data_IF_517631085718
#
_entry.id   IF_517631085718
#
_cell.length_a   1.000
_cell.length_b   1.000
_cell.length_c   1.000
_cell.angle_alpha   90.00
_cell.angle_beta   90.00
_cell.angle_gamma   90.00
#
_symmetry.space_group_name_H-M   'P 1'
#
loop_
_entity.id
_entity.type
_entity.pdbx_description
1 polymer ?
#
# COMPACT_ATOMS: atom_id res chain seq x y z
N UNK A 1 18.25 52.59 -17.12
CA UNK A 1 18.44 51.59 -17.36
C UNK A 1 17.94 50.49 -16.66
N UNK A 2 16.54 49.41 -17.03
CA UNK A 2 15.92 48.50 -16.66
C UNK A 2 16.31 47.83 -18.44
N UNK A 3 16.05 46.74 -18.31
CA UNK A 3 16.16 45.84 -17.27
C UNK A 3 16.73 44.17 -17.62
N UNK A 4 17.18 42.82 -17.00
CA UNK A 4 17.38 41.66 -17.66
C UNK A 4 16.68 40.95 -16.98
N UNK A 5 15.58 40.48 -17.65
CA UNK A 5 14.52 39.69 -17.41
C UNK A 5 14.99 37.80 -17.88
N UNK A 6 15.40 37.43 -16.73
CA UNK A 6 16.06 35.97 -17.70
C UNK A 6 15.04 35.13 -17.73
N UNK A 7 14.46 35.09 -18.94
CA UNK A 7 13.46 34.22 -19.74
C UNK A 7 13.67 32.83 -19.51
N UNK A 8 13.39 32.03 -18.07
CA UNK A 8 13.50 30.33 -18.11
C UNK A 8 12.72 30.05 -19.10
N UNK A 9 12.81 29.88 -20.02
CA UNK A 9 12.35 28.50 -21.12
C UNK A 9 12.13 27.21 -20.53
N UNK A 10 10.58 27.00 -20.24
CA UNK A 10 9.84 25.93 -19.80
C UNK A 10 10.57 24.77 -20.65
N UNK A 11 11.76 23.49 -20.03
CA UNK A 11 12.30 22.42 -20.69
C UNK A 11 10.73 21.29 -20.75
N UNK A 12 10.84 21.41 -21.82
CA UNK A 12 9.80 20.43 -22.09
C UNK A 12 10.09 19.22 -22.23
N UNK A 13 9.86 18.51 -20.93
CA UNK A 13 10.12 17.27 -20.75
C UNK A 13 9.37 16.32 -21.61
N UNK A 14 10.02 15.32 -22.57
CA UNK A 14 8.94 14.10 -23.21
C UNK A 14 8.07 13.60 -22.22
N UNK A 15 6.97 13.49 -23.18
CA UNK A 15 5.25 12.71 -22.30
C UNK A 15 5.59 11.99 -22.49
N UNK A 16 6.56 10.77 -22.30
CA UNK A 16 6.68 9.45 -21.96
C UNK A 16 5.97 9.35 -20.21
N UNK A 17 4.90 9.67 -20.56
CA UNK A 17 4.57 9.44 -19.11
C UNK A 17 5.00 7.85 -18.40
N UNK A 18 4.88 8.04 -17.32
CA UNK A 18 4.82 6.52 -16.64
C UNK A 18 3.46 5.75 -16.68
N UNK A 19 2.17 6.53 -17.13
CA UNK A 19 1.20 5.97 -17.71
C UNK A 19 1.05 5.16 -18.61
N UNK A 20 2.28 5.68 -19.85
CA UNK A 20 2.16 5.10 -21.18
C UNK A 20 3.21 3.99 -21.05
N UNK A 21 4.16 3.90 -20.34
CA UNK A 21 4.76 2.85 -20.19
C UNK A 21 4.11 1.61 -19.45
N UNK A 22 3.64 1.92 -18.42
CA UNK A 22 2.92 0.94 -17.51
C UNK A 22 1.64 0.52 -18.74
N UNK A 23 0.80 1.28 -19.66
CA UNK A 23 -0.29 0.72 -20.43
C UNK A 23 0.28 -0.25 -21.42
N UNK A 24 1.35 -0.20 -22.16
CA UNK A 24 2.16 -0.81 -22.92
C UNK A 24 2.71 -1.96 -22.62
N UNK A 25 3.60 -1.74 -21.31
CA UNK A 25 3.72 -3.19 -20.66
C UNK A 25 2.42 -3.98 -20.41
N UNK A 26 1.51 -3.94 -20.12
CA UNK A 26 0.15 -4.55 -19.20
C UNK A 26 -0.38 -4.91 -20.87
N UNK A 27 -0.72 -4.27 -21.73
CA UNK A 27 -1.09 -4.86 -22.92
C UNK A 27 -0.17 -5.55 -23.64
N UNK A 28 1.28 -5.71 -23.74
CA UNK A 28 2.40 -6.58 -23.87
C UNK A 28 1.78 -7.76 -22.98
N UNK A 29 2.04 -7.88 -22.00
CA UNK A 29 1.81 -9.15 -20.53
C UNK A 29 0.50 -10.00 -21.28
N UNK A 30 -0.55 -8.97 -21.26
CA UNK A 30 -1.67 -9.55 -22.10
C UNK A 30 -1.70 -10.67 -23.09
N UNK A 31 -1.11 -9.84 -24.16
CA UNK A 31 -0.92 -10.02 -25.45
C UNK A 31 0.05 -11.33 -25.73
N UNK A 32 0.88 -11.43 -24.73
CA UNK A 32 2.43 -12.44 -24.90
C UNK A 32 1.78 -13.59 -23.55
N UNK A 33 0.90 -13.11 -22.76
CA UNK A 33 0.34 -14.27 -21.53
C UNK A 33 -0.07 -15.38 -22.14
N UNK A 34 -0.65 -15.64 -23.43
CA UNK A 34 -0.95 -17.27 -24.00
C UNK A 34 -0.34 -18.01 -24.45
N UNK A 35 0.93 -17.10 -25.21
CA UNK A 35 2.10 -17.83 -25.47
C UNK A 35 3.26 -18.46 -24.53
N UNK A 36 2.97 -17.31 -23.18
CA UNK A 36 3.92 -17.40 -21.67
C UNK A 36 3.22 -18.41 -21.22
N UNK A 37 1.78 -18.76 -21.23
CA UNK A 37 0.87 -20.00 -20.85
C UNK A 37 1.71 -21.06 -21.29
N UNK A 38 1.65 -21.56 -22.09
CA UNK A 38 1.99 -22.73 -23.38
C UNK A 38 3.72 -23.21 -22.44
N UNK A 39 4.79 -22.22 -22.72
CA UNK A 39 5.64 -22.43 -22.00
C UNK A 39 5.95 -22.36 -20.51
N UNK A 40 5.29 -22.32 -19.93
CA UNK A 40 4.85 -22.22 -18.32
C UNK A 40 4.31 -24.02 -18.01
N UNK A 41 3.35 -24.52 -19.45
CA UNK A 41 2.59 -25.40 -19.11
C UNK A 41 3.48 -26.94 -19.71
N UNK A 42 4.60 -26.60 -20.34
CA UNK A 42 5.63 -27.42 -20.58
C UNK A 42 6.76 -27.90 -19.42
N UNK A 43 6.69 -27.23 -18.15
CA UNK A 43 6.93 -27.61 -17.49
C UNK A 43 6.12 -27.65 -16.02
N UNK A 44 6.90 -28.98 -15.33
CA UNK A 44 5.81 -29.31 -14.00
C UNK A 44 5.80 -28.13 -12.58
N UNK A 45 7.16 -27.41 -12.81
CA UNK A 45 7.94 -26.64 -11.49
C UNK A 45 7.35 -24.95 -12.24
N UNK A 46 6.98 -24.53 -13.09
CA UNK A 46 6.43 -23.51 -13.59
C UNK A 46 5.00 -23.20 -13.38
N UNK A 47 4.40 -24.32 -14.10
CA UNK A 47 2.39 -24.38 -13.59
C UNK A 47 2.30 -24.77 -11.92
N UNK A 48 3.17 -25.30 -11.21
CA UNK A 48 3.02 -24.66 -9.39
C UNK A 48 3.46 -23.00 -9.07
N UNK A 49 3.75 -22.75 -9.72
CA UNK A 49 4.80 -21.80 -9.30
C UNK A 49 3.43 -20.80 -9.95
N UNK A 50 3.00 -20.93 -10.85
CA UNK A 50 2.01 -19.73 -11.58
C UNK A 50 0.26 -19.98 -10.98
N UNK A 51 0.55 -21.45 -10.23
CA UNK A 51 -0.93 -21.72 -9.48
C UNK A 51 -0.87 -20.81 -8.07
N UNK A 52 0.09 -20.85 -7.23
CA UNK A 52 0.66 -20.41 -6.17
C UNK A 52 0.03 -18.83 -6.24
N UNK A 53 0.93 -18.41 -7.41
CA UNK A 53 1.10 -16.81 -7.88
C UNK A 53 -0.30 -16.38 -7.86
N UNK A 54 -1.17 -17.06 -8.40
CA UNK A 54 -2.57 -16.42 -8.93
C UNK A 54 -3.65 -16.92 -7.83
N UNK A 55 -3.04 -17.74 -7.03
CA UNK A 55 -3.65 -18.38 -5.92
C UNK A 55 -3.67 -16.97 -4.84
N UNK A 56 -2.46 -16.44 -4.52
CA UNK A 56 -2.28 -15.22 -3.69
C UNK A 56 -2.75 -14.01 -4.05
N UNK A 57 -2.71 -13.88 -5.47
CA UNK A 57 -3.05 -12.76 -6.31
C UNK A 57 -4.22 -12.24 -6.04
N UNK A 58 -5.41 -13.57 -6.58
CA UNK A 58 -7.03 -13.52 -6.36
C UNK A 58 -7.28 -13.71 -4.65
N UNK A 59 -6.80 -13.96 -3.56
CA UNK A 59 -6.61 -13.58 -2.62
C UNK A 59 -6.32 -12.28 -1.80
N UNK A 60 -5.28 -12.13 -2.76
CA UNK A 60 -4.74 -10.44 -1.63
C UNK A 60 -5.47 -9.30 -2.42
N UNK A 61 -5.99 -9.53 -3.26
CA UNK A 61 -6.40 -8.39 -4.55
C UNK A 61 -8.31 -7.82 -3.60
N UNK A 62 -8.98 -8.53 -3.05
CA UNK A 62 -10.12 -8.01 -2.27
C UNK A 62 -9.94 -7.64 -0.88
N UNK A 63 -8.71 -8.18 -0.26
CA UNK A 63 -7.59 -7.45 1.38
C UNK A 63 -7.25 -6.01 0.79
N UNK A 64 -6.96 -5.85 -0.64
CA UNK A 64 -6.35 -4.45 -1.11
C UNK A 64 -7.14 -3.84 -1.07
N UNK A 65 -8.18 -4.17 -1.91
CA UNK A 65 -9.29 -3.55 -2.89
C UNK A 65 -9.85 -2.78 -1.18
N UNK A 66 -10.67 -3.58 -0.11
CA UNK A 66 -10.97 -3.12 1.49
C UNK A 66 -10.12 -2.01 2.24
N UNK A 67 -9.12 -2.63 1.96
CA UNK A 67 -7.76 -1.79 2.78
C UNK A 67 -8.33 -0.44 2.14
N UNK A 68 -7.71 -0.24 0.57
CA UNK A 68 -7.50 1.29 -0.27
C UNK A 68 -8.97 2.02 0.25
N UNK A 69 -10.29 1.07 0.19
CA UNK A 69 -11.38 1.95 0.40
C UNK A 69 -11.43 2.57 2.12
N UNK A 70 -10.96 1.66 2.70
CA UNK A 70 -11.00 1.84 4.28
C UNK A 70 -10.03 2.99 4.81
N UNK A 71 -8.76 2.92 4.07
CA UNK A 71 -7.58 4.21 3.52
C UNK A 71 -8.56 5.36 3.33
N UNK A 72 -9.62 5.51 2.22
CA UNK A 72 -9.89 6.74 1.55
C UNK A 72 -10.88 6.98 2.41
N UNK A 73 -12.11 6.36 2.84
CA UNK A 73 -12.53 6.40 4.27
C UNK A 73 -12.52 7.01 5.15
N UNK A 74 -11.41 6.51 5.74
CA UNK A 74 -10.40 7.19 7.00
C UNK A 74 -9.92 8.36 6.91
N UNK A 75 -9.03 9.04 5.11
CA UNK A 75 -9.05 9.82 4.82
C UNK A 75 -10.18 10.89 4.88
N UNK A 76 -11.19 10.49 4.28
CA UNK A 76 -12.85 11.64 4.37
C UNK A 76 -12.93 11.97 5.72
N UNK A 77 -13.12 11.02 6.39
CA UNK A 77 -13.58 11.34 7.97
C UNK A 77 -13.07 11.85 8.82
N UNK A 78 -11.39 11.68 8.46
CA UNK A 78 -10.25 11.64 9.55
C UNK A 78 -9.58 12.95 9.00
N UNK A 79 -10.21 14.19 9.08
CA UNK A 79 -8.93 15.62 8.74
C UNK A 79 -7.82 15.68 9.40
N UNK A 80 -6.89 16.44 8.81
CA UNK A 80 -5.71 16.76 9.65
C UNK A 80 -5.61 17.19 10.90
N UNK A 81 -6.26 18.32 11.01
CA UNK A 81 -7.16 18.78 12.31
C UNK A 81 -7.65 17.84 13.29
N UNK A 82 -8.21 16.85 12.95
CA UNK A 82 -8.80 16.07 14.02
C UNK A 82 -7.45 14.99 13.80
N UNK A 83 -6.66 14.42 13.05
CA UNK A 83 -5.70 13.97 13.25
C UNK A 83 -4.42 14.18 14.55
N UNK A 84 -4.36 15.32 14.13
CA UNK A 84 -3.45 16.57 15.34
C UNK A 84 -3.87 17.11 16.66
N UNK A 85 -5.45 16.45 16.40
CA UNK A 85 -5.90 16.74 17.89
C UNK A 85 -5.80 15.27 18.75
N UNK A 86 -6.26 14.27 18.26
CA UNK A 86 -5.98 12.63 18.46
C UNK A 86 -4.94 12.55 18.66
N UNK A 87 -3.53 12.84 17.72
CA UNK A 87 -2.24 12.03 18.32
C UNK A 87 -2.05 13.25 18.63
N UNK A 88 -1.12 12.89 19.80
CA UNK A 88 -0.81 13.43 20.73
C UNK A 88 0.61 14.07 20.17
N UNK A 89 0.98 15.22 20.57
CA UNK A 89 2.19 15.92 20.54
C UNK A 89 3.78 15.09 20.42
N UNK A 90 3.80 14.00 21.88
CA UNK A 90 5.01 13.45 22.16
C UNK A 90 4.90 12.47 21.33
N UNK A 91 5.89 12.56 20.59
CA UNK A 91 6.22 11.13 19.58
C UNK A 91 6.05 9.46 20.63
N UNK A 92 6.07 9.14 21.66
CA UNK A 92 6.22 8.17 22.31
C UNK A 92 4.48 7.63 22.19
N UNK A 93 4.41 8.44 23.03
CA UNK A 93 2.31 8.24 23.18
C UNK A 93 1.90 8.57 21.74
N UNK A 94 2.31 9.37 20.41
CA UNK A 94 1.97 9.09 19.42
C UNK A 94 1.96 7.68 18.37
N UNK A 95 3.55 6.99 18.91
CA UNK A 95 3.75 5.43 18.82
C UNK A 95 2.45 4.76 19.28
N UNK A 96 2.30 5.01 20.67
CA UNK A 96 1.93 3.86 21.37
C UNK A 96 0.35 4.01 21.09
N UNK A 97 -0.63 5.01 20.29
CA UNK A 97 -1.73 5.53 19.95
C UNK A 97 -1.78 4.82 18.93
N UNK A 98 -0.70 4.68 18.18
CA UNK A 98 -1.27 4.18 16.85
C UNK A 98 -0.82 3.04 16.75
N UNK A 99 0.02 2.48 17.70
CA UNK A 99 0.32 0.69 17.75
C UNK A 99 -1.69 0.00 18.08
N UNK A 100 -2.02 0.92 18.86
CA UNK A 100 -3.43 0.90 19.85
C UNK A 100 -4.49 1.14 18.24
N UNK A 101 -4.45 1.64 17.47
CA UNK A 101 -5.26 1.57 16.13
C UNK A 101 -5.11 0.90 15.70
N UNK A 102 -4.05 0.31 15.17
CA UNK A 102 -3.45 -0.88 14.78
C UNK A 102 -4.30 -2.04 14.64
N UNK A 103 -4.93 -2.38 16.35
CA UNK A 103 -5.68 -3.32 16.82
C UNK A 103 -7.23 -3.27 16.13
N UNK A 104 -7.52 -1.97 15.95
CA UNK A 104 -8.72 -1.58 15.19
C UNK A 104 -8.95 -1.83 13.30
N UNK A 105 -7.69 -2.29 13.00
CA UNK A 105 -7.32 -2.69 11.55
C UNK A 105 -7.07 -3.91 11.26
N UNK A 106 -7.63 -4.91 11.56
CA UNK A 106 -7.62 -5.93 11.32
C UNK A 106 -7.47 -6.56 9.64
N UNK A 107 -5.54 -6.62 9.29
CA UNK A 107 -5.59 -6.50 7.48
C UNK A 107 -4.25 -7.22 7.32
N UNK A 108 -4.23 -7.73 6.04
CA UNK A 108 -3.28 -8.17 5.57
C UNK A 108 -2.13 -6.50 5.39
N UNK A 109 -0.62 -6.67 5.61
CA UNK A 109 0.12 -5.73 5.21
C UNK A 109 0.16 -4.53 3.69
N UNK A 110 -0.68 -5.94 2.84
CA UNK A 110 -1.02 -4.79 1.53
C UNK A 110 -2.04 -3.74 1.50
N UNK A 111 -3.04 -3.52 3.16
CA UNK A 111 -3.81 -2.18 2.57
C UNK A 111 -3.44 -1.47 4.12
N UNK A 112 -2.66 -2.15 4.94
CA UNK A 112 -1.93 -1.13 5.96
C UNK A 112 -0.87 0.35 5.41
N UNK A 113 0.02 -0.36 4.28
CA UNK A 113 0.64 0.68 3.59
C UNK A 113 0.18 2.01 3.08
N UNK A 114 -0.99 1.36 2.05
CA UNK A 114 -1.71 2.95 1.48
C UNK A 114 -2.54 3.32 2.85
N UNK A 115 -2.67 3.15 4.04
CA UNK A 115 -3.63 3.69 5.45
C UNK A 115 -2.25 4.53 5.69
N UNK A 116 -0.87 3.76 6.14
CA UNK A 116 0.01 4.81 7.05
C UNK A 116 0.60 5.92 5.81
N UNK A 117 1.18 5.49 3.99
CA UNK A 117 1.06 6.66 3.73
C UNK A 117 0.35 7.69 3.71
N UNK A 118 -1.47 7.42 3.52
CA UNK A 118 -2.31 8.73 3.57
C UNK A 118 -1.98 9.68 5.32
N UNK A 119 -1.98 8.97 5.97
CA UNK A 119 -1.59 9.40 7.43
C UNK A 119 -0.28 10.20 7.47
N UNK A 120 1.06 9.88 6.93
CA UNK A 120 1.78 10.56 7.28
C UNK A 120 1.70 11.79 6.05
N UNK A 121 1.29 11.77 5.23
CA UNK A 121 0.72 12.81 4.10
C UNK A 121 -0.40 13.97 4.41
N UNK A 122 -1.14 13.52 6.18
CA UNK A 122 -1.81 14.54 6.26
C UNK A 122 -1.29 14.71 7.41
N UNK A 123 0.26 14.73 8.07
CA UNK A 123 1.62 15.36 9.11
C UNK A 123 1.24 14.19 10.34
N UNK A 124 1.15 13.32 10.16
CA UNK A 124 1.47 12.03 11.67
C UNK A 124 2.77 11.86 11.11
N UNK A 125 3.56 11.83 12.47
CA UNK A 125 5.10 11.60 12.58
C UNK A 125 5.21 10.03 12.10
N UNK A 126 6.69 10.26 11.27
CA UNK A 126 6.49 8.70 10.52
C UNK A 126 6.88 7.85 11.01
N UNK A 127 7.24 7.91 12.29
CA UNK A 127 7.51 7.10 13.75
C UNK A 127 6.15 6.24 13.96
N UNK A 128 5.37 7.11 14.17
CA UNK A 128 4.17 7.32 14.45
C UNK A 128 3.22 6.17 13.37
N UNK A 129 3.65 6.12 12.26
CA UNK A 129 2.95 5.97 10.55
C UNK A 129 3.54 4.50 10.42
N UNK A 130 4.75 4.51 10.75
CA UNK A 130 5.03 2.88 10.56
C UNK A 130 4.81 2.07 12.01
N UNK A 131 4.96 2.59 13.28
CA UNK A 131 4.19 1.83 13.91
C UNK A 131 2.89 1.28 13.31
N UNK A 132 2.08 1.97 13.30
CA UNK A 132 0.72 1.14 12.82
C UNK A 132 1.33 0.21 12.14
N UNK A 133 1.68 0.67 10.90
CA UNK A 133 2.33 -0.09 10.27
C UNK A 133 3.02 -1.88 10.70
N UNK A 134 3.45 -1.63 11.29
CA UNK A 134 3.89 -3.01 12.26
C UNK A 134 2.89 -3.33 13.19
N UNK A 135 2.02 -2.58 14.06
CA UNK A 135 1.40 -2.95 14.69
C UNK A 135 -0.44 -3.84 14.07
N UNK A 136 -0.01 -3.30 13.10
CA UNK A 136 -1.70 -3.98 12.21
C UNK A 136 -1.35 -5.61 12.07
N UNK A 137 0.30 -6.29 11.88
CA UNK A 137 0.03 -7.83 11.48
C UNK A 137 0.28 -8.16 12.94
N UNK A 138 1.41 -7.28 13.67
CA UNK A 138 1.45 -8.32 15.14
C UNK A 138 0.37 -8.53 15.96
N UNK A 139 -0.59 -7.44 16.09
CA UNK A 139 -1.78 -7.51 16.80
C UNK A 139 -2.95 -8.24 16.15
N UNK A 140 -2.60 -8.69 15.37
CA UNK A 140 -4.07 -8.86 14.75
C UNK A 140 -4.77 -10.17 15.58
N UNK A 141 -5.72 -10.19 15.88
CA UNK A 141 -6.53 -11.41 16.63
C UNK A 141 -6.63 -12.61 16.10
N UNK A 142 -7.58 -12.76 14.63
CA UNK A 142 -7.19 -13.81 13.29
C UNK A 142 -5.50 -14.82 13.56
N UNK A 143 -4.38 -13.57 13.85
CA UNK A 143 -3.31 -14.25 13.67
C UNK A 143 -2.67 -14.73 15.42
N UNK A 144 -2.92 -14.28 15.72
CA UNK A 144 -3.11 -14.61 17.64
C UNK A 144 -4.03 -16.23 17.81
N UNK A 145 -5.06 -15.87 17.29
CA UNK A 145 -5.91 -17.18 17.37
C UNK A 145 -5.41 -18.19 16.52
N UNK A 146 -4.89 -18.09 15.12
CA UNK A 146 -4.67 -19.19 14.64
C UNK A 146 -3.22 -19.32 15.26
N UNK A 147 -2.24 -18.90 15.47
CA UNK A 147 -1.26 -19.15 16.21
C UNK A 147 -1.25 -20.11 18.02
N UNK A 148 -2.34 -19.72 18.32
CA UNK A 148 -2.89 -20.72 19.76
C UNK A 148 -3.23 -21.58 19.68
N UNK A 149 -3.82 -22.01 18.45
CA UNK A 149 -4.52 -22.85 17.95
C UNK A 149 -3.38 -23.96 17.29
N UNK A 150 -2.88 -23.59 16.77
CA UNK A 150 -1.95 -24.51 15.50
C UNK A 150 -0.81 -24.79 16.56
N UNK A 151 0.06 -24.19 17.70
CA UNK A 151 0.80 -24.13 18.40
C UNK A 151 0.32 -24.51 20.37
N UNK A 152 -0.58 -25.92 20.73
CA UNK A 152 -1.47 -25.77 21.77
C UNK A 152 -0.20 -26.45 22.68
#
# INVERSE_FOLDING_TARGET
MLPANTDRRPRRRPTVTSMHVFATLLVLGIVTGPYLAEWVAASPALRTGATVFTGIFVQATPFLVLGVLVSGGIAAFVSPAVLRRVVPKNEPAAVGVSGLAGMALPGCECGAVPVSRRLMNQGMPTSAALAFLLSAPAINPVVLVSTAVAFP
#
